data_IF_510279362316
#
_entry.id   IF_510279362316
#
_cell.length_a   1.000
_cell.length_b   1.000
_cell.length_c   1.000
_cell.angle_alpha   90.00
_cell.angle_beta   90.00
_cell.angle_gamma   90.00
#
_symmetry.space_group_name_H-M   'P 1'
#
loop_
_entity.id
_entity.type
_entity.pdbx_description
1 polymer ?
#
# COMPACT_ATOMS: atom_id res chain seq x y z
N UNK A 1 3.98 -3.01 27.96
CA UNK A 1 3.04 -2.63 26.90
C UNK A 1 2.91 -1.38 25.87
N UNK A 2 3.74 -0.43 26.45
CA UNK A 2 4.23 0.51 25.84
C UNK A 2 5.10 0.78 25.04
N UNK A 3 5.57 0.09 25.11
CA UNK A 3 7.19 0.01 24.45
C UNK A 3 6.59 -0.75 23.03
N UNK A 4 6.20 -2.01 23.32
CA UNK A 4 5.47 -2.49 21.93
C UNK A 4 4.49 -1.65 20.81
N UNK A 5 3.94 -0.89 21.88
CA UNK A 5 2.91 0.01 20.83
C UNK A 5 3.98 0.97 20.28
N UNK A 6 4.63 1.55 20.63
CA UNK A 6 5.84 2.65 20.52
C UNK A 6 6.74 1.82 19.05
N UNK A 7 6.76 0.79 19.13
CA UNK A 7 7.46 0.03 18.44
C UNK A 7 6.66 -0.26 17.30
N UNK A 8 5.21 -0.67 17.08
CA UNK A 8 4.53 -0.94 16.38
C UNK A 8 4.06 0.20 15.52
N UNK A 9 3.75 1.10 16.45
CA UNK A 9 3.68 2.64 15.99
C UNK A 9 4.67 3.02 14.75
N UNK A 10 5.93 3.46 15.31
CA UNK A 10 6.87 3.75 14.49
C UNK A 10 7.17 2.73 13.15
N UNK A 11 7.25 1.23 13.40
CA UNK A 11 6.54 0.46 12.21
C UNK A 11 5.45 0.71 11.39
N UNK A 12 4.56 1.05 11.66
CA UNK A 12 3.45 1.83 11.33
C UNK A 12 3.63 2.99 9.92
N UNK A 13 4.32 3.76 10.62
CA UNK A 13 4.81 5.11 9.90
C UNK A 13 5.86 5.00 8.90
N UNK A 14 6.68 3.52 9.19
CA UNK A 14 7.35 3.05 7.92
C UNK A 14 7.02 2.60 6.50
N UNK A 15 6.00 1.74 7.26
CA UNK A 15 5.05 1.08 6.08
C UNK A 15 4.14 2.26 5.84
N UNK A 16 3.88 3.40 6.45
CA UNK A 16 2.81 4.38 5.61
C UNK A 16 3.38 4.81 4.55
N UNK A 17 5.16 5.46 4.88
CA UNK A 17 5.85 5.86 4.03
C UNK A 17 6.22 5.14 2.75
N UNK A 18 6.48 3.59 2.89
CA UNK A 18 6.82 2.98 1.73
C UNK A 18 5.30 3.01 0.84
N UNK A 19 4.15 3.08 1.21
CA UNK A 19 2.85 2.90 0.79
C UNK A 19 3.39 4.32 -0.25
N UNK A 20 3.06 5.08 0.30
CA UNK A 20 2.88 6.51 -0.16
C UNK A 20 3.74 6.31 -1.18
N UNK A 21 5.31 6.13 -1.26
CA UNK A 21 6.12 6.07 -2.45
C UNK A 21 5.37 5.25 -3.66
N UNK A 22 5.31 3.83 -3.04
CA UNK A 22 4.70 3.07 -4.26
C UNK A 22 4.05 3.20 -4.42
N UNK A 23 2.73 4.15 -4.03
CA UNK A 23 1.65 4.55 -4.89
C UNK A 23 2.08 5.79 -5.79
N UNK A 24 3.08 6.63 -4.99
CA UNK A 24 3.28 7.77 -5.81
C UNK A 24 4.29 7.28 -6.99
N UNK A 25 4.99 6.58 -6.91
CA UNK A 25 5.75 6.18 -8.34
C UNK A 25 4.75 5.21 -9.31
N UNK A 26 3.84 4.71 -8.82
CA UNK A 26 2.95 4.42 -9.51
C UNK A 26 1.70 4.83 -10.19
N UNK A 27 1.19 6.23 -9.75
CA UNK A 27 0.76 7.35 -9.98
C UNK A 27 1.71 8.28 -10.86
N UNK A 28 2.39 8.71 -10.83
CA UNK A 28 4.10 8.77 -11.89
C UNK A 28 3.92 8.47 -12.91
N UNK A 29 4.03 7.36 -12.99
CA UNK A 29 4.25 6.55 -14.26
C UNK A 29 2.86 6.41 -14.83
N UNK A 30 1.99 6.50 -14.59
CA UNK A 30 0.38 6.19 -15.32
C UNK A 30 0.47 7.53 -15.23
N UNK A 31 0.63 9.02 -14.88
CA UNK A 31 0.32 9.97 -15.36
C UNK A 31 1.34 10.76 -16.26
N UNK A 32 2.43 10.08 -16.32
CA UNK A 32 3.51 10.84 -17.07
C UNK A 32 3.22 10.22 -18.64
N UNK A 33 2.11 11.55 -19.47
CA UNK A 33 1.88 11.42 -20.92
C UNK A 33 0.67 10.66 -20.73
N UNK A 34 0.37 9.55 -20.55
CA UNK A 34 -0.89 8.30 -20.61
C UNK A 34 -2.13 8.48 -20.33
N UNK A 35 -2.16 9.71 -19.34
CA UNK A 35 -3.43 10.19 -18.42
C UNK A 35 -4.46 10.94 -19.06
N UNK A 36 -3.91 11.40 -20.42
CA UNK A 36 -4.26 12.36 -20.89
C UNK A 36 -5.24 11.44 -22.42
N UNK A 37 -4.49 10.38 -22.58
CA UNK A 37 -5.05 9.71 -24.10
C UNK A 37 -5.84 8.36 -23.80
N UNK A 38 -7.09 8.10 -23.33
CA UNK A 38 -7.78 7.23 -23.85
C UNK A 38 -8.01 5.80 -22.86
N UNK A 39 -8.72 6.09 -22.17
CA UNK A 39 -9.74 4.59 -22.20
C UNK A 39 -9.92 4.06 -23.16
N UNK A 40 -9.25 3.51 -23.71
CA UNK A 40 -9.53 2.37 -24.80
C UNK A 40 -8.54 1.41 -25.01
N UNK A 41 -8.60 -0.46 -24.74
CA UNK A 41 -9.72 -0.86 -24.77
C UNK A 41 -9.33 -2.27 -24.02
N UNK A 42 -10.14 -3.10 -23.57
CA UNK A 42 -10.47 -4.75 -23.60
C UNK A 42 -9.54 -5.15 -24.50
N UNK A 43 -9.07 -6.23 -23.65
CA UNK A 43 -8.66 -7.90 -24.07
C UNK A 43 -7.09 -7.56 -24.76
N UNK A 44 -6.04 -8.35 -23.86
CA UNK A 44 -5.76 -10.19 -25.15
C UNK A 44 -5.23 -10.57 -23.78
N UNK A 45 -5.64 -11.67 -23.33
CA UNK A 45 -4.67 -12.80 -22.99
C UNK A 45 -3.69 -13.24 -23.90
N UNK A 46 -2.42 -12.83 -23.27
CA UNK A 46 -1.29 -13.85 -24.26
C UNK A 46 0.00 -13.54 -23.34
N UNK A 47 0.42 -14.83 -22.79
CA UNK A 47 1.79 -14.63 -22.34
C UNK A 47 2.14 -13.61 -21.01
N UNK A 48 2.09 -14.72 -20.22
CA UNK A 48 2.68 -14.29 -18.36
C UNK A 48 4.24 -14.06 -18.85
N UNK A 49 4.68 -12.72 -18.53
CA UNK A 49 5.38 -12.42 -18.08
C UNK A 49 5.18 -11.05 -17.39
N UNK A 50 5.38 -11.02 -15.86
CA UNK A 50 4.83 -9.91 -15.22
C UNK A 50 5.36 -8.55 -15.42
N UNK A 51 4.39 -8.02 -15.85
CA UNK A 51 4.99 -6.62 -16.13
C UNK A 51 5.38 -5.95 -15.00
N UNK A 52 6.30 -5.38 -15.17
CA UNK A 52 6.49 -4.27 -13.91
C UNK A 52 5.44 -4.01 -13.23
N UNK A 53 4.36 -3.29 -13.78
CA UNK A 53 2.90 -2.57 -13.41
C UNK A 53 2.21 -3.86 -12.34
N UNK A 54 2.16 -5.14 -13.17
CA UNK A 54 1.92 -6.32 -12.16
C UNK A 54 2.21 -6.57 -10.60
N UNK A 55 3.39 -6.63 -11.12
CA UNK A 55 4.48 -6.60 -9.98
C UNK A 55 4.62 -5.90 -8.75
N UNK A 56 4.47 -4.05 -9.35
CA UNK A 56 4.05 -2.90 -8.67
C UNK A 56 2.64 -3.17 -7.64
N UNK A 57 1.55 -3.27 -8.18
CA UNK A 57 0.35 -3.45 -8.40
C UNK A 57 0.22 -4.54 -7.35
N UNK A 58 0.63 -5.99 -7.30
CA UNK A 58 0.76 -7.29 -6.64
C UNK A 58 1.40 -6.48 -5.38
N UNK A 59 2.94 -6.18 -5.50
CA UNK A 59 3.23 -5.65 -4.05
C UNK A 59 2.68 -4.36 -3.31
N UNK A 60 2.12 -3.41 -3.85
CA UNK A 60 1.72 -2.04 -3.51
C UNK A 60 0.32 -3.22 -2.54
N UNK A 61 -0.58 -3.89 -3.15
CA UNK A 61 -2.02 -4.61 -3.06
C UNK A 61 -1.62 -5.23 -1.01
N UNK A 62 -0.43 -6.41 -1.19
CA UNK A 62 -0.02 -6.89 -0.29
C UNK A 62 0.57 -5.91 0.59
N UNK A 63 1.25 -4.90 0.27
CA UNK A 63 1.43 -3.87 1.59
C UNK A 63 0.12 -2.88 2.22
N UNK A 64 -0.76 -2.74 1.76
CA UNK A 64 -1.93 -2.49 1.79
C UNK A 64 -2.63 -2.86 2.54
N UNK A 65 -2.59 -4.53 2.54
CA UNK A 65 -3.55 -5.22 3.52
C UNK A 65 -2.53 -5.17 4.93
N UNK A 66 -1.11 -5.37 4.99
CA UNK A 66 -0.47 -5.54 5.92
C UNK A 66 -0.62 -4.01 6.69
N UNK A 67 -0.76 -2.76 6.03
CA UNK A 67 -0.74 -1.71 6.89
C UNK A 67 -2.40 -1.79 7.64
N UNK A 68 -3.40 -2.40 6.72
CA UNK A 68 -4.21 -2.16 7.50
C UNK A 68 -4.82 -3.21 8.53
N UNK A 69 -3.74 -4.27 8.50
CA UNK A 69 -3.95 -5.22 9.47
C UNK A 69 -3.32 -4.53 11.01
N UNK A 70 -2.57 -3.69 10.31
CA UNK A 70 -1.38 -2.85 11.45
C UNK A 70 -2.30 -1.62 11.99
N UNK A 71 -3.18 -0.82 11.17
CA UNK A 71 -4.01 -0.05 11.92
C UNK A 71 -5.02 -0.65 12.69
N UNK A 72 -5.72 -1.51 11.65
CA UNK A 72 -6.38 -2.47 13.20
C UNK A 72 -6.14 -2.53 14.69
N UNK A 73 -4.98 -3.53 14.51
CA UNK A 73 -3.88 -3.91 15.57
C UNK A 73 -3.48 -2.51 16.18
N UNK A 74 -3.27 -1.71 15.97
CA UNK A 74 -2.77 -1.00 16.61
C UNK A 74 -4.16 -0.07 17.29
N UNK A 75 -5.28 0.49 16.59
CA UNK A 75 -6.53 0.47 16.84
C UNK A 75 -7.13 -0.07 18.01
N UNK A 76 -6.76 -1.59 17.96
CA UNK A 76 -7.50 -2.16 19.66
C UNK A 76 -6.42 -2.35 20.37
N UNK A 77 -5.14 -2.43 20.39
CA UNK A 77 -4.35 -2.21 21.47
C UNK A 77 -4.24 -0.12 21.85
N UNK A 78 -4.76 0.61 21.21
CA UNK A 78 -4.98 2.00 22.07
C UNK A 78 -6.25 2.06 22.77
N UNK A 79 -7.36 0.84 22.83
CA UNK A 79 -8.20 1.09 23.01
C UNK A 79 -8.07 0.17 24.83
N UNK A 80 -7.42 -0.82 24.34
CA UNK A 80 -6.99 -1.26 25.89
C UNK A 80 -5.69 -0.90 26.35
N UNK A 81 -5.09 -0.32 26.21
CA UNK A 81 -3.67 0.82 26.54
C UNK A 81 -4.47 2.26 27.14
N UNK A 82 -5.65 2.83 26.47
CA UNK A 82 -5.81 4.00 27.12
C UNK A 82 -7.86 3.71 27.04
N UNK A 83 -7.84 2.30 27.82
CA UNK A 83 -9.18 2.07 28.54
C UNK A 83 -9.44 3.89 29.36
N UNK A 84 -10.69 4.18 29.20
CA UNK A 84 -11.24 5.62 30.67
C UNK A 84 -10.99 5.17 31.57
#
# INVERSE_FOLDING_TARGET
>A
MENLYRFLTIFFIIVSLLLIAGVASYVTEKSGLSGIMGQQSTESRQSKKLTKEELIQRYTSIIAYIFLFLSVLLSIMSQQIFKP
#
